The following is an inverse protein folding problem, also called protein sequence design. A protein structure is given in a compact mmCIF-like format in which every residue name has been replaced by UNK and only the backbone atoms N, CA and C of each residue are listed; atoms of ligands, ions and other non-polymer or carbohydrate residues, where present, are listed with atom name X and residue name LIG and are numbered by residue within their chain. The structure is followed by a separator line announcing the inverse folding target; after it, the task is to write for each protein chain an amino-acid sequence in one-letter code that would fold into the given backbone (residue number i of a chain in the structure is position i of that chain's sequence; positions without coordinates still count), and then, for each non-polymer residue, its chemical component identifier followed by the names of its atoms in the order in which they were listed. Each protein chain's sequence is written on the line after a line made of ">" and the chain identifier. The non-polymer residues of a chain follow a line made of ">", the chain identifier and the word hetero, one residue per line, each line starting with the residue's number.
data_IF_258469374411
#
_entry.id   IF_258469374411
#
_cell.length_a   1.000
_cell.length_b   1.000
_cell.length_c   1.000
_cell.angle_alpha   90.00
_cell.angle_beta   90.00
_cell.angle_gamma   90.00
#
_symmetry.space_group_name_H-M   'P 1'
#
loop_
_entity.id
_entity.type
_entity.pdbx_description
1 polymer ?
#
# COMPACT_ATOMS: atom_id res chain seq x y z
N UNK A 1 -42.36 28.70 67.45
CA UNK A 1 -42.29 30.41 67.62
C UNK A 1 -40.79 30.82 67.18
N UNK A 2 -39.92 30.86 66.33
CA UNK A 2 -39.27 32.02 65.96
C UNK A 2 -38.06 32.46 67.10
N UNK A 3 -36.63 32.43 66.59
CA UNK A 3 -36.44 33.36 65.91
C UNK A 3 -34.69 33.03 64.68
N UNK A 4 -35.20 32.19 63.45
CA UNK A 4 -33.75 31.89 62.75
C UNK A 4 -33.83 33.09 61.50
N UNK A 5 -34.58 34.42 61.63
CA UNK A 5 -34.67 35.18 60.67
C UNK A 5 -33.76 36.58 61.08
N UNK A 6 -32.23 36.38 61.21
CA UNK A 6 -31.22 37.69 60.91
C UNK A 6 -30.35 37.22 60.22
N UNK A 7 -30.02 36.72 59.22
CA UNK A 7 -28.78 37.22 58.33
C UNK A 7 -29.17 36.92 56.92
N UNK A 8 -30.74 37.23 56.29
CA UNK A 8 -30.30 37.43 55.24
C UNK A 8 -30.36 38.56 54.61
N UNK A 9 -29.54 39.45 54.54
CA UNK A 9 -29.20 41.02 53.87
C UNK A 9 -27.42 41.48 54.02
N UNK A 10 -26.90 40.80 53.35
CA UNK A 10 -25.97 41.73 52.12
C UNK A 10 -25.28 40.79 51.39
N UNK A 11 -24.54 41.02 50.15
CA UNK A 11 -24.98 42.11 49.32
C UNK A 11 -24.76 41.65 47.51
N UNK A 12 -25.19 42.50 46.73
CA UNK A 12 -25.16 43.03 45.81
C UNK A 12 -24.73 41.67 44.37
N UNK A 13 -26.04 42.52 43.45
CA UNK A 13 -25.43 42.65 41.89
C UNK A 13 -25.50 40.85 41.27
N UNK A 14 -26.48 40.51 40.12
CA UNK A 14 -26.07 40.16 39.14
C UNK A 14 -25.18 41.01 37.85
N UNK A 15 -24.12 40.39 37.30
CA UNK A 15 -24.53 40.57 35.66
C UNK A 15 -24.34 39.26 35.23
N UNK A 16 -24.67 39.02 34.15
CA UNK A 16 -24.43 38.64 33.09
C UNK A 16 -23.70 36.86 32.46
N UNK A 17 -24.34 35.67 33.15
CA UNK A 17 -23.39 34.55 32.48
C UNK A 17 -23.19 34.92 31.03
N UNK A 18 -21.89 34.95 30.66
CA UNK A 18 -21.07 35.31 29.51
C UNK A 18 -20.87 34.13 28.52
N UNK A 19 -22.48 34.34 27.72
CA UNK A 19 -22.25 33.39 26.47
C UNK A 19 -20.80 33.24 25.77
N UNK A 20 -20.29 32.15 25.81
CA UNK A 20 -19.16 31.57 25.08
C UNK A 20 -19.39 31.54 23.86
N UNK A 21 -20.62 31.14 23.71
CA UNK A 21 -21.06 31.24 22.01
C UNK A 21 -21.83 32.43 21.74
N UNK A 22 -21.58 33.79 22.44
CA UNK A 22 -21.51 34.89 21.40
C UNK A 22 -20.55 35.36 21.11
N UNK A 23 -19.38 35.66 21.73
CA UNK A 23 -18.20 35.62 21.19
C UNK A 23 -17.81 35.01 19.79
N UNK A 24 -18.43 33.72 19.56
CA UNK A 24 -18.10 32.91 18.44
C UNK A 24 -19.00 33.43 16.73
N UNK A 25 -20.05 34.26 17.35
CA UNK A 25 -20.92 35.44 16.75
C UNK A 25 -20.86 36.53 16.15
N UNK A 26 -19.89 37.20 16.77
CA UNK A 26 -19.10 38.46 16.68
C UNK A 26 -18.01 38.54 16.45
N UNK A 27 -17.51 37.03 15.39
CA UNK A 27 -16.51 37.05 14.37
C UNK A 27 -17.28 37.81 12.90
N UNK A 28 -17.32 38.98 13.13
CA UNK A 28 -17.76 40.01 12.54
C UNK A 28 -17.43 39.72 11.02
N UNK A 29 -18.34 38.87 10.20
CA UNK A 29 -18.11 38.34 8.72
C UNK A 29 -18.61 39.46 8.02
N UNK A 30 -18.27 40.97 7.94
CA UNK A 30 -18.40 42.01 7.41
C UNK A 30 -17.30 42.36 6.45
N UNK A 31 -16.89 41.13 5.43
CA UNK A 31 -16.43 41.80 4.13
C UNK A 31 -16.55 43.23 3.75
N UNK A 32 -15.52 43.76 4.12
CA UNK A 32 -16.17 45.36 3.64
C UNK A 32 -15.41 45.42 1.92
N UNK A 33 -16.39 46.09 0.97
CA UNK A 33 -16.05 46.01 -0.73
C UNK A 33 -14.72 46.19 -0.75
N UNK A 34 -14.03 46.85 0.04
CA UNK A 34 -12.24 46.99 -0.22
C UNK A 34 -11.94 45.60 -0.02
N UNK A 35 -11.98 44.57 1.60
CA UNK A 35 -11.37 43.50 1.46
C UNK A 35 -11.74 42.53 0.51
N UNK A 36 -12.87 42.44 0.11
CA UNK A 36 -13.53 40.87 -0.71
C UNK A 36 -12.55 41.62 -2.22
N UNK A 37 -12.65 42.73 -2.48
CA UNK A 37 -11.60 43.10 -3.54
C UNK A 37 -10.42 42.43 -3.54
N UNK A 38 -9.58 42.44 -2.66
CA UNK A 38 -8.34 41.97 -2.27
C UNK A 38 -8.33 39.74 -2.32
N UNK A 39 -9.15 39.56 -1.29
CA UNK A 39 -9.48 38.05 -1.39
C UNK A 39 -9.80 37.50 -2.01
N UNK A 40 -10.65 38.01 -3.16
CA UNK A 40 -11.64 37.23 -4.21
C UNK A 40 -10.27 36.95 -5.57
N UNK A 41 -9.49 37.39 -5.58
CA UNK A 41 -8.09 36.62 -6.91
C UNK A 41 -7.51 35.34 -5.69
N UNK A 42 -7.41 35.79 -4.48
CA UNK A 42 -6.54 34.59 -3.53
C UNK A 42 -7.57 33.25 -3.84
N UNK A 43 -9.13 33.49 -3.09
CA UNK A 43 -9.50 32.17 -3.60
C UNK A 43 -9.91 31.35 -4.76
N UNK A 44 -9.50 32.61 -6.00
CA UNK A 44 -10.15 31.85 -7.43
C UNK A 44 -8.97 31.18 -7.88
N UNK A 45 -7.14 31.97 -7.24
CA UNK A 45 -5.96 30.76 -7.15
C UNK A 45 -6.18 29.60 -6.47
N UNK A 46 -6.76 29.31 -5.18
CA UNK A 46 -6.85 28.51 -4.19
C UNK A 46 -8.05 27.18 -5.30
N UNK A 47 -8.98 27.53 -5.46
CA UNK A 47 -10.00 26.97 -6.62
C UNK A 47 -9.47 26.42 -7.70
N UNK A 48 -8.45 27.27 -8.23
CA UNK A 48 -7.11 26.80 -9.40
C UNK A 48 -7.12 25.27 -8.96
N UNK A 49 -6.16 25.61 -7.77
CA UNK A 49 -5.39 24.80 -7.10
C UNK A 49 -5.99 23.32 -6.64
N UNK A 50 -6.97 23.40 -6.09
CA UNK A 50 -8.09 22.46 -5.50
C UNK A 50 -8.62 21.49 -7.07
N UNK A 51 -8.98 22.36 -8.58
CA UNK A 51 -9.31 21.90 -9.35
C UNK A 51 -8.02 21.28 -9.99
N UNK A 52 -6.89 21.41 -9.76
CA UNK A 52 -5.56 21.04 -10.29
C UNK A 52 -5.12 19.68 -9.46
N UNK A 53 -5.84 19.60 -8.19
CA UNK A 53 -5.26 18.43 -7.35
C UNK A 53 -6.37 17.14 -7.37
N UNK A 54 -7.44 17.61 -7.58
CA UNK A 54 -8.77 16.47 -7.92
C UNK A 54 -8.14 15.76 -9.23
N UNK A 55 -8.18 16.67 -9.96
CA UNK A 55 -7.68 16.10 -11.75
C UNK A 55 -6.30 15.36 -11.55
N UNK A 56 -5.53 15.69 -10.52
CA UNK A 56 -4.00 14.97 -10.71
C UNK A 56 -4.54 13.52 -9.94
N UNK A 57 -5.08 13.63 -9.06
CA UNK A 57 -5.93 12.48 -8.09
C UNK A 57 -6.19 11.54 -9.02
N UNK A 58 -7.37 11.80 -9.74
CA UNK A 58 -8.60 11.30 -10.58
C UNK A 58 -7.35 10.08 -11.83
N UNK A 59 -6.11 10.89 -11.89
CA UNK A 59 -5.19 10.59 -13.07
C UNK A 59 -3.97 9.25 -12.03
N UNK A 60 -4.15 9.73 -11.06
CA UNK A 60 -3.27 8.79 -10.21
C UNK A 60 -4.28 7.48 -9.84
N UNK A 61 -5.49 7.29 -9.53
CA UNK A 61 -6.40 6.44 -9.29
C UNK A 61 -6.31 5.23 -10.74
N UNK A 62 -6.75 6.03 -11.97
CA UNK A 62 -6.93 5.16 -12.87
C UNK A 62 -5.75 4.38 -13.15
N UNK A 63 -4.13 5.40 -13.20
CA UNK A 63 -3.10 4.22 -13.23
C UNK A 63 -2.76 3.29 -11.98
N UNK A 64 -3.25 3.67 -11.10
CA UNK A 64 -3.57 2.54 -9.62
C UNK A 64 -4.11 1.31 -9.86
N UNK A 65 -5.29 1.42 -10.72
CA UNK A 65 -6.27 0.43 -10.98
C UNK A 65 -5.73 -0.78 -12.12
N UNK A 66 -4.90 0.25 -13.39
CA UNK A 66 -3.91 -0.31 -14.62
C UNK A 66 -2.82 -1.21 -13.39
N UNK A 67 -2.38 -0.45 -12.66
CA UNK A 67 -0.79 -1.77 -11.92
C UNK A 67 -1.51 -2.76 -11.70
N UNK A 68 -2.96 -2.95 -10.71
CA UNK A 68 -3.55 -3.69 -10.16
C UNK A 68 -3.84 -5.26 -11.39
N UNK A 69 -4.40 -4.42 -12.17
CA UNK A 69 -4.70 -5.28 -13.54
C UNK A 69 -3.27 -6.08 -14.02
N UNK A 70 -2.40 -5.25 -14.26
CA UNK A 70 -0.92 -5.51 -14.90
C UNK A 70 0.07 -6.73 -13.71
N UNK A 71 -0.18 -6.59 -12.39
CA UNK A 71 0.43 -7.38 -11.60
C UNK A 71 -0.64 -8.72 -11.52
N UNK A 72 -1.87 -8.62 -11.63
CA UNK A 72 -2.70 -9.64 -12.08
C UNK A 72 -2.07 -10.58 -13.30
N UNK A 73 -2.08 -10.15 -14.36
CA UNK A 73 -1.34 -10.84 -15.54
C UNK A 73 0.03 -11.29 -15.33
N UNK A 74 1.22 -10.18 -14.62
CA UNK A 74 2.05 -11.24 -14.12
C UNK A 74 2.05 -12.42 -12.97
N UNK A 75 1.39 -12.33 -12.57
CA UNK A 75 1.24 -13.37 -11.36
C UNK A 75 0.91 -14.64 -12.49
N UNK A 76 -0.51 -14.47 -13.31
CA UNK A 76 -1.01 -15.54 -14.21
C UNK A 76 0.19 -16.01 -14.71
N UNK A 77 1.13 -15.26 -15.66
CA UNK A 77 1.88 -15.84 -16.92
C UNK A 77 3.13 -16.57 -15.85
N UNK A 78 3.25 -15.90 -14.73
CA UNK A 78 4.23 -16.82 -13.63
C UNK A 78 3.82 -18.07 -13.24
N UNK A 79 2.48 -18.27 -13.03
CA UNK A 79 2.06 -19.59 -12.60
C UNK A 79 1.85 -20.64 -13.55
N UNK A 80 1.84 -19.80 -14.66
CA UNK A 80 1.43 -20.76 -16.04
C UNK A 80 3.52 -21.26 -16.45
N UNK A 81 4.38 -20.18 -16.34
CA UNK A 81 5.59 -20.89 -16.76
C UNK A 81 6.35 -21.84 -15.89
N UNK A 82 5.78 -21.60 -14.23
CA UNK A 82 6.37 -22.22 -13.39
C UNK A 82 5.75 -23.64 -13.63
N UNK A 83 4.71 -24.03 -13.52
CA UNK A 83 3.83 -25.46 -14.23
C UNK A 83 4.29 -25.98 -15.35
N UNK A 84 4.63 -25.41 -16.83
CA UNK A 84 5.85 -25.65 -17.71
C UNK A 84 6.60 -25.69 -17.53
N UNK A 85 7.62 -25.22 -16.57
CA UNK A 85 9.17 -25.33 -16.40
C UNK A 85 8.60 -27.12 -15.08
N UNK A 86 8.00 -26.73 -14.73
CA UNK A 86 8.05 -28.19 -13.13
C UNK A 86 7.61 -29.40 -14.47
N UNK A 87 6.87 -29.29 -15.43
CA UNK A 87 6.14 -30.31 -16.08
C UNK A 87 7.56 -30.62 -17.13
N UNK A 88 8.47 -29.69 -17.23
CA UNK A 88 9.88 -29.81 -17.95
C UNK A 88 10.86 -30.61 -17.46
N UNK A 89 11.00 -30.33 -16.14
CA UNK A 89 11.82 -30.66 -15.24
C UNK A 89 11.47 -32.13 -14.79
N UNK A 90 10.38 -32.70 -14.53
CA UNK A 90 9.80 -34.07 -14.39
C UNK A 90 10.36 -34.25 -16.03
N UNK A 91 9.75 -34.80 -17.00
CA UNK A 91 10.35 -35.04 -18.14
C UNK A 91 11.75 -35.38 -18.36
N UNK A 92 12.73 -34.07 -17.97
CA UNK A 92 14.20 -34.13 -18.33
C UNK A 92 14.80 -35.00 -16.89
N UNK A 93 14.09 -35.31 -16.18
CA UNK A 93 14.90 -36.29 -14.69
C UNK A 93 15.01 -37.60 -15.22
N UNK A 94 16.82 -37.41 -14.88
CA UNK A 94 17.61 -38.71 -15.34
C UNK A 94 16.27 -39.75 -15.17
N UNK A 95 16.36 -39.93 -13.85
CA UNK A 95 15.46 -41.47 -13.75
C UNK A 95 14.21 -41.36 -14.78
N UNK A 96 13.50 -40.94 -14.98
CA UNK A 96 12.03 -40.68 -15.97
C UNK A 96 12.59 -40.93 -17.65
N UNK A 97 13.51 -40.19 -17.96
CA UNK A 97 14.49 -40.38 -19.17
C UNK A 97 14.73 -41.52 -18.81
N UNK A 98 15.62 -42.08 -18.36
CA UNK A 98 16.01 -43.35 -18.22
C UNK A 98 14.66 -44.54 -18.18
N UNK A 99 13.84 -44.34 -18.12
CA UNK A 99 12.69 -45.49 -18.13
C UNK A 99 12.10 -45.00 -19.23
N UNK A 100 12.45 -44.03 -20.05
CA UNK A 100 11.89 -43.79 -21.23
C UNK A 100 12.85 -44.42 -22.56
N UNK A 101 14.05 -44.51 -21.77
CA UNK A 101 14.72 -45.18 -22.93
C UNK A 101 15.43 -46.51 -22.64
N UNK A 102 14.77 -47.17 -22.10
CA UNK A 102 14.93 -48.92 -21.60
C UNK A 102 14.19 -49.31 -22.49
N UNK A 103 13.68 -49.12 -23.05
CA UNK A 103 12.70 -50.20 -24.53
C UNK A 103 13.84 -50.07 -26.02
N UNK A 104 14.99 -48.76 -25.92
CA UNK A 104 16.32 -48.69 -26.95
C UNK A 104 17.72 -49.39 -26.31
N UNK A 105 17.26 -50.42 -24.95
CA UNK A 105 18.48 -50.85 -24.68
C UNK A 105 19.62 -50.12 -23.95
N UNK A 106 19.00 -48.64 -23.56
CA UNK A 106 20.27 -47.58 -22.81
C UNK A 106 19.57 -47.86 -21.16
N UNK A 107 20.75 -48.46 -20.39
CA UNK A 107 21.06 -48.57 -18.95
C UNK A 107 21.63 -47.67 -18.37
N UNK A 108 21.25 -46.69 -17.24
CA UNK A 108 21.87 -45.93 -16.87
C UNK A 108 23.18 -46.44 -16.03
N UNK A 109 24.37 -46.03 -16.05
CA UNK A 109 25.51 -46.75 -15.12
C UNK A 109 25.16 -46.29 -13.89
N UNK A 110 24.60 -47.23 -13.00
CA UNK A 110 24.79 -47.07 -11.61
C UNK A 110 26.09 -47.09 -10.34
N UNK A 111 27.13 -47.70 -11.35
CA UNK A 111 28.06 -47.90 -10.70
C UNK A 111 29.38 -46.85 -11.28
N UNK A 112 30.28 -46.59 -10.11
CA UNK A 112 31.27 -45.60 -10.69
C UNK A 112 32.49 -45.89 -11.17
N UNK A 113 32.85 -45.37 -12.48
CA UNK A 113 33.66 -46.16 -13.59
C UNK A 113 34.85 -46.12 -12.57
N UNK A 114 35.21 -47.70 -13.27
CA UNK A 114 36.67 -48.41 -12.18
C UNK A 114 38.14 -47.15 -12.72
N UNK A 115 38.29 -46.95 -12.05
CA UNK A 115 39.67 -46.11 -11.96
C UNK A 115 40.81 -47.22 -12.43
N UNK A 116 41.42 -47.26 -13.44
CA UNK A 116 42.10 -48.13 -13.65
C UNK A 116 43.82 -47.26 -13.28
N UNK A 117 44.32 -47.59 -11.84
CA UNK A 117 45.19 -47.48 -11.47
C UNK A 117 46.20 -48.22 -12.18
N UNK A 118 47.34 -47.80 -13.01
CA UNK A 118 48.66 -48.33 -13.28
C UNK A 118 49.38 -48.59 -12.59
N UNK A 119 49.80 -49.73 -11.61
CA UNK A 119 50.68 -50.12 -10.88
C UNK A 119 52.24 -50.09 -11.56
N UNK A 120 53.01 -49.39 -11.41
CA UNK A 120 54.28 -49.24 -12.42
C UNK A 120 54.55 -50.23 -11.67
N UNK A 121 55.30 -51.55 -11.91
CA UNK A 121 55.75 -52.45 -11.54
C UNK A 121 57.33 -51.73 -11.47
N UNK A 122 58.45 -51.10 -10.14
CA UNK A 122 59.44 -50.86 -10.10
C UNK A 122 60.29 -52.22 -10.18
N UNK A 123 60.60 -52.03 -11.66
CA UNK A 123 61.81 -52.66 -12.09
C UNK A 123 63.09 -52.26 -11.15
N UNK A 124 63.36 -53.73 -10.42
CA UNK A 124 64.61 -53.79 -9.85
C UNK A 124 65.64 -53.09 -9.53
#
# INVERSE_FOLDING_TARGET
>A
MTEAKNKIKSKQKEPSKDHPLKKVADVNLTVSKQDARKWVPFIIYLTFWAVVYIANRHYAEQNELKIKELDKDIKEYRAEYLTLKSDLMFKSKQSEVAKLVKPIGLQELTSPPNKLRIEKEVEQ
#
